data_IF_107676034895
#
_entry.id   IF_107676034895
#
_cell.length_a   1.000
_cell.length_b   1.000
_cell.length_c   1.000
_cell.angle_alpha   90.00
_cell.angle_beta   90.00
_cell.angle_gamma   90.00
#
_symmetry.space_group_name_H-M   'P 1'
#
loop_
_entity.id
_entity.type
_entity.pdbx_description
1 polymer ?
#
# COMPACT_ATOMS: atom_id res chain seq x y z
N UNK A 1 14.07 1.45 13.64
CA UNK A 1 14.06 2.79 12.40
C UNK A 1 13.08 2.15 11.32
N UNK A 2 13.39 3.54 10.46
CA UNK A 2 12.57 3.91 9.89
C UNK A 2 12.43 2.94 8.30
N UNK A 3 13.86 2.71 8.37
CA UNK A 3 14.23 1.44 7.26
C UNK A 3 13.61 -0.01 7.44
N UNK A 4 13.84 -0.61 9.15
CA UNK A 4 13.05 -1.73 8.88
C UNK A 4 11.84 -1.72 8.86
N UNK A 5 10.98 -0.36 9.53
CA UNK A 5 9.60 -0.63 9.19
C UNK A 5 8.70 -0.64 7.34
N UNK A 6 10.19 0.47 6.84
CA UNK A 6 9.92 0.01 5.21
C UNK A 6 9.72 -1.58 4.61
N UNK A 7 10.93 -2.37 5.34
CA UNK A 7 10.92 -3.00 4.75
C UNK A 7 10.22 -4.55 5.18
N UNK A 8 9.40 -4.13 6.60
CA UNK A 8 8.54 -4.47 6.98
C UNK A 8 7.09 -4.84 5.79
N UNK A 9 7.25 -3.67 5.82
CA UNK A 9 5.74 -3.58 4.95
C UNK A 9 6.14 -3.56 3.34
N UNK A 10 7.20 -3.80 3.35
CA UNK A 10 7.46 -4.37 1.88
C UNK A 10 7.51 -5.88 1.82
N UNK A 11 7.86 -6.65 2.22
CA UNK A 11 8.10 -7.74 2.76
C UNK A 11 6.25 -8.33 3.21
N UNK A 12 5.76 -7.70 3.93
CA UNK A 12 4.06 -7.81 4.14
C UNK A 12 3.32 -8.35 2.90
N UNK A 13 3.45 -7.34 1.82
CA UNK A 13 3.43 -6.84 0.75
C UNK A 13 3.63 -7.91 -0.48
N UNK A 14 4.69 -8.16 -0.35
CA UNK A 14 5.24 -8.91 -1.32
C UNK A 14 4.82 -10.84 -1.02
N UNK A 15 4.71 -10.91 0.24
CA UNK A 15 4.15 -12.50 0.48
C UNK A 15 2.72 -12.84 0.17
N UNK A 16 1.56 -11.28 0.78
CA UNK A 16 0.48 -11.59 0.34
C UNK A 16 0.13 -11.60 -1.29
N UNK A 17 1.16 -10.83 -1.82
CA UNK A 17 1.06 -10.92 -3.26
C UNK A 17 1.29 -11.84 -4.23
N UNK A 18 2.19 -13.18 -3.14
CA UNK A 18 2.39 -14.45 -3.94
C UNK A 18 1.35 -15.41 -3.63
N UNK A 19 0.25 -15.19 -2.61
CA UNK A 19 -0.37 -15.79 -2.26
C UNK A 19 -2.00 -15.47 -2.85
N UNK A 20 -1.92 -14.47 -3.30
CA UNK A 20 -2.97 -13.95 -4.14
C UNK A 20 -2.95 -14.89 -6.23
N UNK A 21 -3.65 -15.18 -6.72
CA UNK A 21 -4.46 -15.78 -7.80
C UNK A 21 -4.12 -14.41 -8.65
N UNK A 22 -3.67 -15.19 -10.00
CA UNK A 22 -4.00 -14.34 -11.29
C UNK A 22 -5.12 -13.88 -11.28
N UNK A 23 -5.35 -12.32 -11.30
CA UNK A 23 -6.59 -11.90 -11.37
C UNK A 23 -7.57 -11.55 -9.98
N UNK A 24 -6.77 -11.93 -9.01
CA UNK A 24 -7.37 -11.66 -7.70
C UNK A 24 -7.05 -10.33 -7.18
N UNK A 25 -7.29 -9.71 -6.24
CA UNK A 25 -7.19 -8.51 -5.15
C UNK A 25 -6.65 -8.84 -4.23
N UNK A 26 -6.71 -7.83 -4.06
CA UNK A 26 -5.24 -7.39 -2.71
C UNK A 26 -5.49 -6.36 -2.49
N UNK A 27 -6.02 -6.29 -0.69
CA UNK A 27 -6.14 -4.71 0.32
C UNK A 27 -5.02 -4.64 0.84
N UNK A 28 -4.56 -3.89 0.67
CA UNK A 28 -3.34 -3.23 1.81
C UNK A 28 -3.51 -1.80 2.39
N UNK A 29 -3.03 -1.34 3.38
CA UNK A 29 -3.25 0.02 4.17
C UNK A 29 -1.94 0.19 5.09
N UNK A 30 -2.06 1.43 5.39
CA UNK A 30 -0.79 1.87 6.51
C UNK A 30 -1.47 3.05 7.18
N UNK A 31 -1.75 2.89 8.58
CA UNK A 31 -1.71 4.04 9.37
C UNK A 31 -0.64 4.73 9.70
N UNK A 32 -0.07 4.71 9.16
CA UNK A 32 1.71 5.06 10.10
C UNK A 32 1.82 6.75 9.53
N UNK A 33 2.45 8.17 10.09
CA UNK A 33 2.53 9.04 9.67
C UNK A 33 4.04 8.60 9.22
N UNK A 34 4.88 8.04 9.66
CA UNK A 34 6.09 7.93 8.68
C UNK A 34 5.64 7.47 7.25
N UNK A 35 5.22 5.98 7.06
CA UNK A 35 4.90 5.82 6.14
C UNK A 35 4.08 6.76 4.97
N UNK A 36 4.84 7.89 4.02
CA UNK A 36 3.95 9.24 3.49
C UNK A 36 3.01 8.19 2.25
N UNK A 37 2.35 8.60 1.69
CA UNK A 37 1.87 7.84 0.45
C UNK A 37 2.65 7.71 -0.79
N UNK A 38 4.15 8.84 -0.94
CA UNK A 38 4.89 7.84 -2.01
C UNK A 38 5.63 6.82 -1.35
N UNK A 39 6.19 6.97 -0.38
CA UNK A 39 6.73 5.88 0.14
C UNK A 39 6.13 4.28 0.59
N UNK A 40 5.00 4.69 0.85
CA UNK A 40 3.91 3.60 0.84
C UNK A 40 3.89 2.34 -0.39
N UNK A 41 3.27 4.10 -1.69
CA UNK A 41 3.73 3.73 -3.15
C UNK A 41 4.92 2.81 -3.64
N UNK A 42 5.73 3.56 -3.52
CA UNK A 42 7.10 3.12 -3.78
C UNK A 42 7.28 1.48 -3.27
N UNK A 43 7.25 1.63 -1.93
CA UNK A 43 7.03 0.14 -0.95
C UNK A 43 6.34 -0.84 -1.73
N UNK A 44 5.49 -0.68 -2.58
CA UNK A 44 4.04 -1.75 -2.68
C UNK A 44 4.81 -2.06 -4.04
N UNK A 45 5.43 -0.94 -5.09
CA UNK A 45 5.63 -1.12 -5.95
C UNK A 45 7.10 -2.52 -6.69
N UNK A 46 7.76 -1.69 -5.17
CA UNK A 46 9.00 -2.57 -5.37
C UNK A 46 8.60 -4.11 -4.88
N UNK A 47 7.16 -4.24 -4.21
CA UNK A 47 7.43 -5.83 -3.92
C UNK A 47 6.62 -6.04 -5.31
N UNK A 48 5.57 -6.01 -5.56
CA UNK A 48 5.31 -6.15 -6.98
C UNK A 48 5.93 -7.07 -8.29
N UNK A 49 7.50 -5.74 -8.22
CA UNK A 49 8.24 -5.77 -9.24
C UNK A 49 9.32 -7.57 -8.62
N UNK A 50 9.26 -7.48 -7.11
CA UNK A 50 10.08 -8.59 -7.01
C UNK A 50 9.41 -10.07 -7.36
N UNK A 51 8.22 -9.55 -6.97
CA UNK A 51 7.70 -11.30 -7.45
C UNK A 51 6.79 -11.80 -8.77
N UNK A 52 7.30 -10.44 -9.62
CA UNK A 52 6.90 -10.61 -11.02
C UNK A 52 5.63 -10.21 -11.32
N UNK A 53 4.35 -9.31 -10.81
CA UNK A 53 3.50 -9.42 -10.38
C UNK A 53 2.83 -7.97 -10.90
N UNK A 54 2.00 -7.71 -11.64
CA UNK A 54 1.19 -6.16 -12.27
C UNK A 54 0.03 -5.88 -11.34
N UNK A 55 0.53 -4.59 -10.96
CA UNK A 55 -0.73 -4.30 -9.98
C UNK A 55 -1.47 -3.05 -10.58
N UNK A 56 -3.34 -3.48 -11.11
CA UNK A 56 -3.61 -2.50 -11.36
C UNK A 56 -4.76 -1.63 -10.28
N UNK A 57 -4.81 -0.84 -9.75
CA UNK A 57 -5.12 0.23 -8.85
C UNK A 57 -6.94 0.12 -8.67
N UNK A 58 -7.41 -0.36 -8.39
CA UNK A 58 -8.72 -0.48 -8.00
C UNK A 58 -9.58 0.49 -7.35
N UNK A 59 -9.01 1.07 -6.41
CA UNK A 59 -9.32 1.67 -5.65
C UNK A 59 -8.07 2.37 -4.30
N UNK A 60 -8.28 3.85 -4.50
CA UNK A 60 -7.57 4.31 -3.17
C UNK A 60 -8.36 5.28 -2.32
N UNK A 61 -8.21 5.35 -0.72
CA UNK A 61 -8.83 5.93 0.49
C UNK A 61 -7.70 6.44 1.45
N UNK A 62 -8.35 7.46 1.62
CA UNK A 62 -7.53 7.81 2.98
C UNK A 62 -9.34 7.76 4.28
N UNK A 63 -8.42 8.36 4.97
CA UNK A 63 -9.49 8.45 6.40
C UNK A 63 -10.73 8.78 5.99
N UNK A 64 -12.03 8.06 6.75
CA UNK A 64 -13.43 7.97 6.60
C UNK A 64 -13.73 9.56 6.81
N UNK A 65 -14.90 9.98 6.56
CA UNK A 65 -15.59 11.33 6.23
C UNK A 65 -15.43 11.86 7.26
N UNK A 66 -16.04 10.90 8.76
CA UNK A 66 -16.21 10.91 9.98
C UNK A 66 -14.44 11.31 10.50
N UNK A 67 -13.80 11.16 10.10
CA UNK A 67 -12.75 11.41 10.73
C UNK A 67 -12.11 12.77 9.39
N UNK A 68 -12.51 13.97 10.39
CA UNK A 68 -12.04 15.00 9.53
C UNK A 68 -10.49 15.19 9.12
N UNK A 69 -10.16 16.38 8.20
CA UNK A 69 -8.94 16.34 7.92
C UNK A 69 -8.56 17.87 8.18
N UNK A 70 -7.69 17.95 9.25
CA UNK A 70 -7.09 19.21 9.43
C UNK A 70 -5.81 19.69 8.56
N UNK A 71 -6.69 21.00 7.74
CA UNK A 71 -5.57 21.23 6.56
C UNK A 71 -4.02 21.61 7.36
N UNK A 72 -3.75 21.88 7.91
CA UNK A 72 -2.82 22.47 9.06
C UNK A 72 -1.87 21.75 9.55
N UNK A 73 -2.30 20.60 9.37
CA UNK A 73 -1.89 19.00 10.37
C UNK A 73 -1.82 17.86 9.14
N UNK A 74 -0.18 17.81 9.05
CA UNK A 74 -0.08 16.12 8.08
C UNK A 74 -0.90 14.97 8.79
N UNK A 75 -0.30 15.34 9.95
CA UNK A 75 -0.67 14.03 10.88
C UNK A 75 -2.25 13.87 10.79
N UNK A 76 -3.11 14.45 9.96
CA UNK A 76 -4.39 14.39 9.57
C UNK A 76 -4.32 12.69 8.83
N UNK A 77 -3.34 12.75 7.78
CA UNK A 77 -3.42 12.46 6.23
C UNK A 77 -2.54 11.00 6.71
N UNK A 78 -2.78 10.31 7.81
CA UNK A 78 -2.29 9.26 7.99
C UNK A 78 -2.56 7.81 7.70
N UNK A 79 -3.48 8.07 6.85
CA UNK A 79 -4.65 6.63 6.20
C UNK A 79 -4.24 6.47 4.99
N UNK A 80 -3.76 5.64 4.56
CA UNK A 80 -3.74 4.99 3.01
C UNK A 80 -4.16 3.81 2.83
N UNK A 81 -4.80 3.45 2.41
CA UNK A 81 -5.49 2.33 1.90
C UNK A 81 -5.78 2.21 0.22
N UNK A 82 -5.03 0.88 -0.65
CA UNK A 82 -5.46 0.75 -1.91
C UNK A 82 -6.17 -0.88 -1.70
N UNK A 83 -6.64 -0.66 -3.19
CA UNK A 83 -7.34 -2.10 -3.32
C UNK A 83 -6.73 -2.29 -4.74
N UNK A 84 -6.32 -3.56 -5.00
CA UNK A 84 -5.17 -3.76 -6.16
C UNK A 84 -6.01 -5.05 -6.81
N UNK A 85 -5.91 -4.84 -8.07
CA UNK A 85 -6.31 -6.45 -8.75
C UNK A 85 -4.63 -6.64 -9.37
N UNK A 86 -4.44 -8.05 -9.03
CA UNK A 86 -2.62 -8.75 -8.74
C UNK A 86 -3.04 -9.29 -10.15
N UNK A 87 -1.79 -9.40 -11.00
CA UNK A 87 -1.87 -9.80 -12.68
C UNK A 87 -0.18 -10.47 -12.69
N UNK A 88 -0.55 -11.58 -12.83
CA UNK A 88 0.76 -12.09 -13.22
C UNK A 88 1.63 -11.22 -14.27
N UNK A 89 3.11 -11.26 -14.23
CA UNK A 89 3.33 -10.08 -15.78
C UNK A 89 3.87 -11.47 -16.34
N UNK A 90 3.41 -11.54 -17.34
CA UNK A 90 3.42 -12.30 -18.79
C UNK A 90 5.17 -12.06 -19.53
#
# INVERSE_FOLDING_TARGET
>A
SDVYKRQGYREINLRAMKLVRDGGFLATCSCSHFMTYELFTQTIHQAARNVHKRLRQVEYRTQAPDHPILWAAEESYYLKFYVFQVVDEK
#
